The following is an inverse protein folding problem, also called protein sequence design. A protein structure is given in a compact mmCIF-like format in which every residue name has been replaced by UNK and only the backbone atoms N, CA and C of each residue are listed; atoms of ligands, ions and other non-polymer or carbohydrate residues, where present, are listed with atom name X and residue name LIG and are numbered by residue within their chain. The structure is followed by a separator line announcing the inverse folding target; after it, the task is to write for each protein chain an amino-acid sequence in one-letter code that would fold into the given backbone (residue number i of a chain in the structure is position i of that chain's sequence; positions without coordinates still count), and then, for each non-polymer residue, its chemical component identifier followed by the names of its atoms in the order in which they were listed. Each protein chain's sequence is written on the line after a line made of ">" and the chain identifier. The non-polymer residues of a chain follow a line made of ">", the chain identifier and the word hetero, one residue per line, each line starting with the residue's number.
data_IF_233679827564
#
_entry.id   IF_233679827564
#
_cell.length_a   1.000
_cell.length_b   1.000
_cell.length_c   1.000
_cell.angle_alpha   90.00
_cell.angle_beta   90.00
_cell.angle_gamma   90.00
#
_symmetry.space_group_name_H-M   'P 1'
#
loop_
_entity.id
_entity.type
_entity.pdbx_description
1 polymer ?
#
# COMPACT_ATOMS: atom_id res chain seq x y z
N UNK A 1 19.93 -11.26 26.74
CA UNK A 1 19.10 -12.02 26.46
C UNK A 1 17.96 -11.16 25.59
N UNK A 2 18.27 -10.80 24.37
CA UNK A 2 17.57 -10.23 23.23
C UNK A 2 17.92 -10.08 21.68
N UNK A 3 18.69 -11.07 21.71
CA UNK A 3 19.94 -10.94 20.05
C UNK A 3 18.82 -12.15 19.13
N UNK A 4 18.01 -12.57 19.30
CA UNK A 4 17.22 -13.69 18.76
C UNK A 4 15.91 -13.34 18.15
N UNK A 5 15.73 -11.97 17.32
CA UNK A 5 14.70 -11.25 17.06
C UNK A 5 15.48 -11.04 15.21
N UNK A 6 16.92 -11.65 15.04
CA UNK A 6 17.55 -11.11 13.39
C UNK A 6 17.51 -11.79 12.62
N UNK A 7 16.83 -13.51 12.61
CA UNK A 7 16.73 -14.44 11.71
C UNK A 7 15.50 -15.15 10.92
N UNK A 8 14.42 -13.80 11.10
CA UNK A 8 13.19 -14.51 9.92
C UNK A 8 12.65 -13.51 8.72
N UNK A 9 14.13 -12.38 8.73
CA UNK A 9 13.73 -11.57 7.87
C UNK A 9 15.08 -11.31 6.45
N UNK A 10 14.98 -12.80 5.83
CA UNK A 10 15.61 -13.18 4.54
C UNK A 10 15.20 -13.61 3.80
N UNK A 11 13.92 -13.57 3.28
CA UNK A 11 12.87 -13.82 2.48
C UNK A 11 12.29 -12.46 1.92
N UNK A 12 12.94 -11.53 1.20
CA UNK A 12 12.20 -10.15 1.19
C UNK A 12 10.47 -9.66 1.03
N UNK A 13 10.27 -9.37 1.88
CA UNK A 13 9.17 -9.05 2.36
C UNK A 13 8.53 -8.47 1.10
N UNK A 14 7.02 -8.83 1.10
CA UNK A 14 6.13 -8.40 0.11
C UNK A 14 5.42 -6.98 1.24
N UNK A 15 4.92 -5.90 0.07
CA UNK A 15 4.77 -4.69 0.70
C UNK A 15 3.38 -4.56 -0.38
N UNK A 16 2.29 -4.35 0.29
CA UNK A 16 1.35 -4.06 -0.43
C UNK A 16 1.07 -2.24 -0.40
N UNK A 17 0.14 -2.01 -1.64
CA UNK A 17 0.11 -0.76 -1.90
C UNK A 17 -1.11 -0.52 -2.80
N UNK A 18 -2.01 0.93 -2.00
CA UNK A 18 -3.52 0.90 -2.28
C UNK A 18 -3.46 2.57 -2.94
N UNK A 19 -4.14 2.96 -3.75
CA UNK A 19 -4.11 4.42 -4.51
C UNK A 19 -5.12 4.96 -3.61
N UNK A 20 -5.27 5.67 -2.49
CA UNK A 20 -5.93 6.40 -1.85
C UNK A 20 -6.67 7.77 -2.42
N UNK A 21 -5.81 8.22 -3.75
CA UNK A 21 -5.91 9.63 -4.09
C UNK A 21 -6.28 9.29 -5.54
N UNK A 22 -6.82 10.02 -6.25
CA UNK A 22 -7.11 10.07 -7.33
C UNK A 22 -5.64 11.25 -8.15
N UNK A 23 -5.33 10.79 -9.41
CA UNK A 23 -4.33 11.59 -10.05
C UNK A 23 -4.73 12.99 -10.97
N UNK A 24 -5.54 13.64 -10.59
CA UNK A 24 -6.10 15.12 -10.82
C UNK A 24 -5.07 16.01 -9.93
N UNK A 25 -4.35 16.94 -10.67
CA UNK A 25 -3.11 17.61 -10.67
C UNK A 25 -1.90 17.03 -10.05
N UNK A 26 -1.68 15.81 -10.20
CA UNK A 26 -0.33 15.09 -10.03
C UNK A 26 0.24 15.65 -10.84
N UNK A 27 1.41 15.74 -10.87
CA UNK A 27 2.55 16.04 -11.30
C UNK A 27 3.11 14.82 -12.77
N UNK A 28 3.70 15.49 -13.43
CA UNK A 28 4.11 14.40 -14.95
C UNK A 28 4.83 12.61 -13.99
N UNK A 29 6.16 12.99 -13.05
CA UNK A 29 6.72 12.02 -12.60
C UNK A 29 5.65 11.08 -12.16
N UNK A 30 4.72 11.82 -11.35
CA UNK A 30 3.75 10.88 -10.70
C UNK A 30 3.05 9.78 -11.25
N UNK A 31 2.45 10.78 -11.56
CA UNK A 31 1.47 9.44 -13.45
C UNK A 31 1.90 8.85 -13.75
N UNK A 32 3.56 9.22 -14.64
CA UNK A 32 3.92 7.90 -14.90
C UNK A 32 4.59 6.92 -13.98
N UNK A 33 4.87 7.09 -12.97
CA UNK A 33 5.21 5.84 -11.71
C UNK A 33 4.01 5.43 -11.58
N UNK A 34 2.60 6.30 -10.90
CA UNK A 34 1.58 5.31 -10.66
C UNK A 34 1.22 4.77 -12.24
N UNK A 35 1.48 4.98 -13.65
CA UNK A 35 0.93 4.28 -14.60
C UNK A 35 1.71 2.99 -14.97
N UNK A 36 3.29 2.93 -14.64
CA UNK A 36 4.55 1.57 -14.59
C UNK A 36 3.63 0.86 -14.40
N UNK A 37 3.25 1.16 -12.52
CA UNK A 37 2.49 0.39 -11.12
C UNK A 37 1.91 -0.54 -11.57
N UNK A 38 0.73 0.53 -12.57
CA UNK A 38 -0.46 -0.24 -12.77
C UNK A 38 -1.76 0.27 -11.81
N UNK A 39 -1.34 1.30 -11.27
CA UNK A 39 -2.29 1.97 -9.94
C UNK A 39 -3.03 2.95 -10.70
N UNK A 40 -4.18 2.43 -11.48
CA UNK A 40 -4.70 4.04 -12.66
C UNK A 40 -6.12 4.07 -11.87
N UNK A 41 -6.49 3.64 -10.47
CA UNK A 41 -7.94 4.32 -10.40
C UNK A 41 -8.20 3.98 -8.31
N UNK A 42 -8.79 4.75 -7.63
CA UNK A 42 -8.92 4.98 -6.44
C UNK A 42 -9.24 3.43 -5.61
N UNK A 43 -8.64 3.10 -4.55
CA UNK A 43 -8.72 1.75 -4.11
C UNK A 43 -8.05 0.44 -4.89
N UNK A 44 -7.73 0.70 -5.76
CA UNK A 44 -6.36 -0.27 -6.52
C UNK A 44 -5.38 -0.65 -5.82
N UNK A 45 -5.32 -1.84 -5.16
CA UNK A 45 -4.54 -2.44 -4.67
C UNK A 45 -3.15 -3.50 -6.06
N UNK A 46 -1.86 -3.26 -5.32
CA UNK A 46 -0.74 -4.08 -5.65
C UNK A 46 0.05 -4.45 -4.90
N UNK A 47 0.04 -5.98 -4.98
CA UNK A 47 1.68 -6.26 -4.32
C UNK A 47 2.64 -6.37 -4.60
N UNK A 48 3.97 -6.00 -4.19
CA UNK A 48 5.23 -6.01 -5.01
C UNK A 48 5.93 -6.38 -3.83
N UNK A 49 7.50 -6.89 -4.44
CA UNK A 49 8.40 -7.60 -3.48
C UNK A 49 9.27 -6.08 -2.95
N UNK A 50 9.67 -6.12 -1.76
CA UNK A 50 10.50 -5.36 -1.40
C UNK A 50 11.96 -5.56 -1.39
N UNK A 51 12.38 -3.98 -2.24
CA UNK A 51 13.76 -4.32 -2.89
C UNK A 51 13.43 -2.63 -2.75
N UNK A 52 15.02 -2.04 -2.74
CA UNK A 52 15.53 -0.85 -3.15
C UNK A 52 14.48 0.09 -4.10
N UNK A 53 14.61 -0.42 -5.22
CA UNK A 53 13.78 0.51 -6.50
C UNK A 53 12.23 0.40 -6.05
N UNK A 54 11.65 -0.67 -5.60
CA UNK A 54 10.33 -0.46 -5.03
C UNK A 54 10.31 0.63 -4.07
N UNK A 55 11.16 0.81 -3.19
CA UNK A 55 10.85 1.90 -1.86
C UNK A 55 11.19 3.31 -2.58
N UNK A 56 12.57 3.19 -3.25
CA UNK A 56 12.61 4.52 -4.25
C UNK A 56 10.77 5.09 -4.74
N UNK A 57 10.29 4.28 -5.75
CA UNK A 57 9.10 4.47 -5.96
C UNK A 57 8.11 4.95 -5.26
N UNK A 58 8.00 3.78 -4.21
CA UNK A 58 6.62 4.26 -3.44
C UNK A 58 7.33 5.53 -2.32
N UNK A 59 7.84 6.18 -2.37
CA UNK A 59 8.79 7.07 -1.92
C UNK A 59 8.19 8.41 -2.57
N UNK A 60 8.19 8.32 -3.81
CA UNK A 60 7.75 9.20 -4.94
C UNK A 60 6.21 9.40 -4.66
N UNK A 61 5.42 8.47 -4.64
CA UNK A 61 3.93 8.40 -4.37
C UNK A 61 3.56 8.36 -3.19
N UNK A 62 4.16 8.47 -2.02
CA UNK A 62 3.77 8.75 -0.66
C UNK A 62 2.45 9.86 -0.43
N UNK A 63 2.36 11.16 -0.93
CA UNK A 63 1.22 11.88 -1.18
C UNK A 63 0.30 11.18 -1.65
N UNK A 64 0.02 10.16 -2.48
CA UNK A 64 -1.43 9.35 -2.86
C UNK A 64 -1.30 8.15 -2.63
N UNK A 65 -0.50 7.35 -2.92
CA UNK A 65 -0.98 5.96 -1.90
C UNK A 65 -0.56 5.75 -0.49
N UNK A 66 -0.83 4.53 -0.27
CA UNK A 66 -0.82 4.06 1.29
C UNK A 66 -0.52 3.00 1.09
N UNK A 67 0.84 2.36 2.29
CA UNK A 67 1.68 1.55 1.59
C UNK A 67 2.76 0.53 2.72
N UNK A 68 2.62 -0.63 3.04
CA UNK A 68 2.93 -1.70 4.44
C UNK A 68 3.39 -2.94 4.09
N UNK A 69 4.18 -3.47 4.96
CA UNK A 69 4.22 -5.05 5.02
C UNK A 69 2.89 -5.85 5.38
N UNK A 70 2.76 -6.90 4.68
CA UNK A 70 1.85 -8.06 4.45
C UNK A 70 1.76 -8.86 5.12
N UNK A 71 1.00 -9.94 5.90
CA UNK A 71 0.80 -11.50 6.25
C UNK A 71 0.16 -11.92 4.70
N UNK A 72 1.02 -13.44 5.15
CA UNK A 72 0.77 -14.29 3.97
C UNK A 72 -0.49 -14.76 3.95
N UNK A 73 -1.68 -14.46 5.23
CA UNK A 73 -3.07 -14.76 5.51
C UNK A 73 -3.66 -13.41 4.52
N UNK A 74 -3.04 -11.86 4.52
CA UNK A 74 -3.52 -11.11 3.85
C UNK A 74 -3.85 -11.41 2.58
N UNK A 75 -2.10 -11.37 2.09
CA UNK A 75 -2.28 -11.97 0.61
C UNK A 75 -2.57 -12.64 -0.12
N UNK A 76 -3.40 -13.96 0.64
CA UNK A 76 -4.11 -14.51 -0.01
C UNK A 76 -5.53 -14.25 0.11
N UNK A 77 -6.32 -13.43 0.53
CA UNK A 77 -7.20 -12.89 0.97
C UNK A 77 -7.77 -11.74 -0.03
N UNK A 78 -6.40 -11.17 -0.41
CA UNK A 78 -6.52 -10.20 -1.33
C UNK A 78 -5.92 -10.36 -3.19
N UNK A 79 -5.63 -11.93 -3.21
CA UNK A 79 -5.62 -12.60 -4.13
C UNK A 79 -7.00 -13.60 -4.92
N UNK A 80 -7.74 -13.43 -3.48
CA UNK A 80 -9.17 -14.21 -3.62
C UNK A 80 -9.91 -13.02 -4.30
N UNK A 81 -10.11 -11.69 -3.34
CA UNK A 81 -10.89 -10.91 -3.84
C UNK A 81 -10.99 -10.40 -4.95
N UNK A 82 -9.55 -10.35 -5.63
CA UNK A 82 -9.28 -9.77 -6.56
C UNK A 82 -9.67 -10.52 -7.55
N UNK A 83 -9.52 -11.55 -8.09
CA UNK A 83 -10.10 -12.82 -8.80
C UNK A 83 -8.15 -12.99 -9.62
N UNK A 84 -7.64 -12.98 -8.82
CA UNK A 84 -5.78 -12.63 -9.16
C UNK A 84 -5.36 -11.88 -10.13
N UNK A 85 -6.61 -10.63 -10.76
CA UNK A 85 -6.60 -9.60 -11.66
C UNK A 85 -5.64 -8.82 -10.99
N UNK A 86 -4.44 -8.36 -11.84
CA UNK A 86 -4.01 -7.11 -11.22
C UNK A 86 -4.00 -5.66 -12.06
N UNK A 87 -4.46 -4.43 -11.51
CA UNK A 87 -4.43 -4.35 -9.67
C UNK A 87 -5.64 -5.12 -9.11
N UNK A 88 -5.64 -5.76 -8.13
CA UNK A 88 -6.82 -5.53 -7.29
C UNK A 88 -7.85 -5.05 -6.96
N UNK A 89 -8.81 -5.00 -7.43
CA UNK A 89 -9.74 -3.74 -7.26
C UNK A 89 -10.66 -3.73 -5.46
N UNK A 90 -10.19 -2.92 -4.77
CA UNK A 90 -11.10 -3.55 -3.14
C UNK A 90 -11.75 -2.90 -3.25
N UNK A 91 -12.48 -2.69 -2.39
CA UNK A 91 -13.62 -2.05 -1.79
C UNK A 91 -13.10 -0.31 -0.96
N UNK A 92 -14.27 0.33 -0.76
CA UNK A 92 -13.57 1.41 0.25
C UNK A 92 -13.59 0.95 1.65
N UNK A 93 -12.66 1.46 2.20
CA UNK A 93 -12.41 1.57 3.40
C UNK A 93 -13.85 1.28 4.78
N UNK A 94 -14.24 0.01 4.94
CA UNK A 94 -15.52 0.24 6.18
C UNK A 94 -15.14 1.30 7.40
N UNK A 95 -15.85 1.78 7.85
CA UNK A 95 -15.09 2.70 8.97
C UNK A 95 -14.63 4.19 8.56
N UNK A 96 -14.13 4.08 7.35
CA UNK A 96 -13.63 5.68 6.66
C UNK A 96 -12.14 5.10 7.06
N UNK A 97 -11.23 6.35 6.64
CA UNK A 97 -9.77 7.00 6.67
C UNK A 97 -9.51 7.34 7.89
N UNK A 98 -8.48 7.28 8.75
CA UNK A 98 -7.26 8.04 9.58
C UNK A 98 -8.19 9.69 9.61
N UNK A 99 -8.14 9.74 11.35
CA UNK A 99 -8.77 11.09 11.23
C UNK A 99 -8.04 12.29 10.56
N UNK A 100 -7.19 12.25 10.21
CA UNK A 100 -6.67 13.79 8.95
C UNK A 100 -6.76 13.13 7.93
N UNK A 101 -7.55 12.01 7.64
CA UNK A 101 -7.96 11.90 6.04
C UNK A 101 -6.77 11.53 4.95
N UNK A 102 -7.23 11.54 4.01
CA UNK A 102 -6.40 11.33 2.52
C UNK A 102 -5.60 13.01 1.83
N UNK A 103 -5.35 13.29 2.91
CA UNK A 103 -4.34 14.84 2.95
C UNK A 103 -3.10 14.58 3.55
N UNK A 104 -3.00 13.94 4.71
CA UNK A 104 -1.66 14.33 5.20
C UNK A 104 -1.06 12.63 5.41
N UNK A 105 0.26 12.62 5.86
CA UNK A 105 1.22 11.39 5.67
C UNK A 105 0.50 10.68 7.26
N UNK A 106 1.01 9.20 7.48
CA UNK A 106 0.65 8.38 8.42
C UNK A 106 1.19 8.61 9.44
N UNK A 107 2.23 9.24 9.94
CA UNK A 107 2.89 9.73 10.49
C UNK A 107 2.73 11.12 11.47
N UNK A 108 2.02 12.07 10.66
CA UNK A 108 1.15 12.95 10.88
C UNK A 108 -0.54 12.58 12.02
N UNK A 109 -0.97 11.69 11.38
CA UNK A 109 -2.07 10.99 11.36
C UNK A 109 -3.17 11.28 10.43
N UNK A 110 -2.11 10.98 9.06
CA UNK A 110 -3.01 10.66 7.74
C UNK A 110 -3.70 9.35 7.39
N UNK A 111 -3.53 9.32 6.17
CA UNK A 111 -3.91 8.09 5.59
C UNK A 111 -3.00 7.63 4.47
N UNK A 112 -1.85 8.19 4.33
CA UNK A 112 -0.89 8.46 3.21
C UNK A 112 0.69 7.95 3.36
N UNK A 113 1.10 7.16 2.72
CA UNK A 113 2.62 7.13 3.04
C UNK A 113 2.94 5.97 3.53
N UNK A 114 3.97 5.56 3.93
CA UNK A 114 4.58 4.28 4.64
C UNK A 114 3.90 4.55 6.28
N UNK A 115 3.06 2.74 6.33
CA UNK A 115 2.57 2.63 7.62
C UNK A 115 2.64 1.15 8.61
N UNK A 116 3.81 0.51 7.58
CA UNK A 116 3.85 -0.97 8.23
C UNK A 116 2.93 -1.92 8.06
N UNK A 117 3.35 -2.51 9.26
CA UNK A 117 2.07 -3.79 9.58
C UNK A 117 0.87 -3.09 9.71
N UNK A 118 0.16 -1.81 10.10
CA UNK A 118 -1.04 -1.27 10.17
C UNK A 118 -1.93 -1.04 8.55
N UNK A 119 -1.28 -1.52 7.83
CA UNK A 119 -2.16 -1.79 6.36
C UNK A 119 -2.99 -2.98 6.58
N UNK A 120 -2.61 -3.65 7.16
CA UNK A 120 -3.14 -4.84 7.28
C UNK A 120 -4.50 -4.77 7.72
N UNK A 121 -4.95 -4.39 9.12
CA UNK A 121 -6.25 -3.87 9.31
C UNK A 121 -6.95 -2.87 8.52
N UNK A 122 -6.34 -1.90 7.29
CA UNK A 122 -6.67 -1.09 6.71
C UNK A 122 -7.49 -2.27 5.59
N UNK A 123 -6.50 -3.07 5.01
CA UNK A 123 -6.89 -3.47 4.04
C UNK A 123 -8.12 -4.75 4.03
N UNK A 124 -7.92 -5.11 5.43
CA UNK A 124 -8.99 -5.94 5.95
C UNK A 124 -10.31 -5.39 5.61
N UNK A 125 -10.54 -4.39 6.20
CA UNK A 125 -11.77 -3.34 6.03
C UNK A 125 -12.23 -3.11 4.47
N UNK A 126 -11.00 -3.52 3.02
CA UNK A 126 -11.24 -2.92 2.46
C UNK A 126 -11.81 -4.02 1.10
N UNK A 127 -11.71 -5.24 1.97
CA UNK A 127 -12.27 -6.11 1.40
C UNK A 127 -13.57 -6.90 1.57
#
# INVERSE_FOLDING_TARGET
>A
MAEENKTENEKGGKLCVVLLRGKVGAGPKIKETLKTLNLNAVNNCIILENNASTIGALRILQGYITWGEIDASLEKDIKAAGKEKIPYRLHPPRGGLERKGKRNLFNKGGALGYRGSNINSLVRRML
#
